data_IF_962320883036
#
_entry.id   IF_962320883036
#
_cell.length_a   1.000
_cell.length_b   1.000
_cell.length_c   1.000
_cell.angle_alpha   90.00
_cell.angle_beta   90.00
_cell.angle_gamma   90.00
#
_symmetry.space_group_name_H-M   'P 1'
#
loop_
_entity.id
_entity.type
_entity.pdbx_description
1 polymer ?
#
# COMPACT_ATOMS: atom_id res chain seq x y z
N UNK A 1 -25.17 -1.02 -4.70
CA UNK A 1 -24.19 -1.00 -3.91
C UNK A 1 -23.45 -0.21 -4.22
N UNK A 2 -22.75 1.01 -3.15
CA UNK A 2 -21.77 1.97 -3.50
C UNK A 2 -20.25 1.62 -3.21
N UNK A 3 -19.57 1.73 -4.08
CA UNK A 3 -17.97 1.11 -3.38
C UNK A 3 -17.38 2.28 -2.96
N UNK A 4 -17.05 1.75 -1.70
CA UNK A 4 -16.59 2.26 -0.98
C UNK A 4 -15.44 4.07 -1.59
N UNK A 5 -14.39 3.55 -2.44
CA UNK A 5 -13.45 4.67 -2.48
C UNK A 5 -14.21 5.26 -3.75
N UNK A 6 -15.40 4.87 -4.59
CA UNK A 6 -15.99 5.41 -6.07
C UNK A 6 -16.30 7.07 -5.61
N UNK A 7 -16.05 7.53 -6.90
CA UNK A 7 -16.26 8.80 -7.12
C UNK A 7 -15.41 9.80 -8.23
N UNK A 8 -17.16 9.64 -9.11
CA UNK A 8 -17.32 9.79 -10.52
C UNK A 8 -16.88 11.57 -10.75
N UNK A 9 -16.51 12.39 -9.62
CA UNK A 9 -16.23 13.91 -9.62
C UNK A 9 -14.68 14.33 -9.97
N UNK A 10 -13.75 13.04 -9.62
CA UNK A 10 -12.10 12.79 -10.06
C UNK A 10 -12.06 11.95 -11.43
N UNK A 11 -10.89 12.08 -11.73
CA UNK A 11 -10.42 11.26 -13.10
C UNK A 11 -8.67 10.44 -13.06
N UNK A 12 -9.01 9.72 -13.61
CA UNK A 12 -7.68 9.08 -13.88
C UNK A 12 -6.50 9.57 -14.02
N UNK A 13 -5.28 9.46 -12.93
CA UNK A 13 -4.13 9.84 -13.41
C UNK A 13 -3.28 9.01 -13.56
N UNK A 14 -1.88 9.12 -14.55
CA UNK A 14 -1.25 7.72 -15.16
C UNK A 14 -1.41 7.01 -16.01
N UNK A 15 -2.99 7.05 -16.44
CA UNK A 15 -3.82 6.30 -17.58
C UNK A 15 -4.79 6.37 -18.00
N UNK A 16 -5.44 6.02 -18.82
CA UNK A 16 -6.91 6.53 -19.76
C UNK A 16 -7.88 5.67 -19.03
N UNK A 17 -7.49 4.87 -18.27
CA UNK A 17 -8.91 4.03 -17.71
C UNK A 17 -9.67 4.35 -16.66
N UNK A 18 -11.05 4.09 -16.52
CA UNK A 18 -11.41 4.69 -15.20
C UNK A 18 -11.05 4.16 -14.08
N UNK A 19 -10.30 3.48 -13.54
CA UNK A 19 -9.62 2.64 -12.43
C UNK A 19 -8.97 3.53 -11.33
N UNK A 20 -8.85 4.98 -11.95
CA UNK A 20 -8.40 6.29 -11.34
C UNK A 20 -9.56 7.06 -11.13
N UNK A 21 -11.30 6.30 -11.03
CA UNK A 21 -12.24 6.95 -10.55
C UNK A 21 -12.57 7.13 -8.75
N UNK A 22 -11.28 7.45 -8.88
CA UNK A 22 -11.05 7.03 -6.98
C UNK A 22 -10.70 7.63 -6.00
N UNK A 23 -11.54 7.97 -4.93
CA UNK A 23 -11.12 9.37 -3.60
C UNK A 23 -11.00 8.66 -2.52
N UNK A 24 -11.45 9.41 -0.92
CA UNK A 24 -11.91 9.16 -0.29
C UNK A 24 -13.07 9.98 0.17
N UNK A 25 -13.56 10.25 -0.73
CA UNK A 25 -15.11 10.92 -0.32
C UNK A 25 -16.27 10.41 0.16
N UNK A 26 -16.44 8.99 0.27
CA UNK A 26 -16.92 8.66 1.34
C UNK A 26 -16.71 8.21 2.41
N UNK A 27 -15.65 8.78 3.23
CA UNK A 27 -14.80 8.64 4.65
C UNK A 27 -15.50 9.52 5.34
N UNK A 28 -15.85 9.53 6.39
CA UNK A 28 -16.17 10.24 7.24
C UNK A 28 -15.67 10.64 8.53
N UNK A 29 -14.50 10.22 8.28
CA UNK A 29 -13.60 10.46 10.08
C UNK A 29 -12.44 10.90 8.93
N UNK A 30 -11.40 11.43 9.73
CA UNK A 30 -10.04 11.93 9.75
C UNK A 30 -9.65 10.51 10.29
N UNK A 31 -8.13 10.28 9.39
CA UNK A 31 -6.92 9.68 9.36
C UNK A 31 -6.00 9.79 10.50
N UNK A 32 -5.44 9.35 10.90
CA UNK A 32 -3.78 9.53 11.60
C UNK A 32 -3.31 10.56 10.60
N UNK A 33 -3.28 10.32 9.11
CA UNK A 33 -2.57 10.88 8.47
C UNK A 33 -2.91 12.58 8.41
N UNK A 34 -4.36 12.70 8.51
CA UNK A 34 -4.89 13.48 8.16
C UNK A 34 -4.81 14.86 9.80
N UNK A 35 -4.44 13.80 10.41
CA UNK A 35 -4.24 14.67 11.71
C UNK A 35 -2.70 14.81 12.23
N UNK A 36 -1.87 13.87 11.16
CA UNK A 36 -0.22 14.61 11.21
C UNK A 36 -0.16 15.95 10.19
N UNK A 37 -1.39 15.60 9.34
CA UNK A 37 -0.90 17.17 8.12
C UNK A 37 -1.49 18.34 9.37
N UNK A 38 -2.49 18.12 10.01
CA UNK A 38 -3.24 19.52 10.87
C UNK A 38 -2.02 19.47 11.78
N UNK A 39 -1.20 18.65 12.75
CA UNK A 39 -0.33 18.74 13.68
C UNK A 39 0.89 19.10 13.59
N UNK A 40 1.33 19.21 11.93
CA UNK A 40 2.27 19.84 11.11
C UNK A 40 2.32 21.13 10.35
N UNK A 41 1.51 21.69 10.66
CA UNK A 41 1.01 22.88 9.50
C UNK A 41 0.88 22.63 8.16
N UNK A 42 0.58 21.33 7.63
CA UNK A 42 0.86 20.55 6.64
C UNK A 42 1.97 20.27 5.69
N UNK A 43 3.15 20.16 7.05
CA UNK A 43 4.21 20.30 6.10
C UNK A 43 4.84 19.06 6.14
N UNK A 44 4.08 17.78 6.97
CA UNK A 44 4.41 16.38 6.80
C UNK A 44 3.84 16.00 5.55
N UNK A 45 4.57 14.94 5.05
CA UNK A 45 4.46 13.95 3.82
C UNK A 45 3.31 12.82 4.02
N UNK A 46 2.45 12.25 3.62
CA UNK A 46 1.51 11.55 3.62
C UNK A 46 1.11 10.68 2.10
N UNK A 47 1.71 9.12 2.45
CA UNK A 47 1.86 8.57 1.28
C UNK A 47 1.21 7.20 1.51
N UNK A 48 -0.02 6.90 0.44
CA UNK A 48 -0.11 5.34 0.54
C UNK A 48 0.02 4.85 -0.51
N UNK A 49 0.46 3.97 -0.58
CA UNK A 49 0.71 2.95 -1.66
C UNK A 49 -0.12 1.70 -1.83
N UNK A 50 -0.71 0.49 -2.71
CA UNK A 50 -0.66 -0.96 -3.06
C UNK A 50 -1.33 -0.75 -3.80
N UNK A 51 -2.02 -2.27 -4.27
CA UNK A 51 -2.50 -2.86 -5.50
C UNK A 51 -3.78 -2.47 -5.34
N UNK A 52 -4.30 -2.37 -4.60
CA UNK A 52 -6.21 -1.84 -4.38
C UNK A 52 -6.21 -0.40 -3.92
N UNK A 53 -6.85 -0.26 -5.00
CA UNK A 53 -7.53 1.95 -4.29
C UNK A 53 -7.35 1.94 -2.83
N UNK A 54 -8.45 0.93 -2.52
CA UNK A 54 -9.11 1.33 -1.38
C UNK A 54 -7.95 1.21 -0.12
N UNK A 55 -6.86 0.54 -0.47
CA UNK A 55 -5.98 0.10 0.80
C UNK A 55 -4.60 0.93 0.40
N UNK A 56 -4.38 1.92 -0.83
CA UNK A 56 -3.91 3.20 -0.51
C UNK A 56 -4.51 4.48 -0.21
N UNK A 57 -5.63 4.60 -0.42
CA UNK A 57 -6.26 5.96 0.02
C UNK A 57 -7.11 5.83 0.99
N UNK A 58 -7.68 5.00 1.56
CA UNK A 58 -8.12 4.72 2.99
C UNK A 58 -7.17 5.26 3.95
N UNK A 59 -6.47 4.76 4.30
CA UNK A 59 -5.00 4.53 5.31
C UNK A 59 -4.30 6.19 5.00
N UNK A 60 -4.20 6.52 3.77
CA UNK A 60 -3.81 7.87 3.80
C UNK A 60 -4.36 9.22 3.98
N UNK A 61 -6.03 9.10 3.85
CA UNK A 61 -6.75 9.61 4.32
C UNK A 61 -7.08 11.16 3.31
N UNK A 62 -7.62 11.90 3.76
CA UNK A 62 -8.04 13.20 3.28
C UNK A 62 -7.17 14.08 2.62
N UNK A 63 -6.33 14.72 3.31
CA UNK A 63 -5.48 15.21 3.48
C UNK A 63 -3.92 14.95 2.73
N UNK A 64 -3.82 13.48 2.52
CA UNK A 64 -2.38 12.51 1.70
C UNK A 64 -2.21 13.87 0.53
N UNK A 65 -0.85 13.87 0.22
CA UNK A 65 0.18 14.54 -0.57
C UNK A 65 -0.02 13.45 -1.95
N UNK A 66 -0.16 12.49 -1.48
CA UNK A 66 -0.94 11.13 -2.99
C UNK A 66 -1.05 9.75 -2.56
N UNK A 67 -2.02 9.21 -2.99
CA UNK A 67 -2.18 8.06 -3.11
C UNK A 67 -1.89 7.05 -4.38
N UNK A 68 -1.03 6.03 -4.48
CA UNK A 68 -0.55 5.13 -5.99
C UNK A 68 -1.79 4.04 -5.60
N UNK A 69 -2.38 2.88 -6.75
CA UNK A 69 -2.53 2.03 -6.64
C UNK A 69 -2.94 1.36 -8.77
N UNK A 70 -2.01 0.19 -8.63
CA UNK A 70 -2.51 -0.39 -10.22
C UNK A 70 -3.91 -0.58 -10.60
N UNK A 71 -3.13 0.35 -12.08
CA UNK A 71 -4.11 -0.20 -13.11
C UNK A 71 -3.93 -1.42 -13.81
N UNK A 72 -4.89 -2.44 -13.40
CA UNK A 72 -3.99 -3.48 -14.03
C UNK A 72 -4.48 -3.81 -15.65
N UNK A 73 -5.34 -2.34 -16.15
CA UNK A 73 -5.24 -2.71 -17.61
C UNK A 73 -3.81 -2.20 -18.36
N UNK A 74 -3.15 -1.33 -17.82
CA UNK A 74 -2.00 -1.21 -17.85
C UNK A 74 -0.71 -2.13 -16.93
N UNK A 75 -0.81 -2.38 -16.04
CA UNK A 75 0.20 -2.71 -15.28
C UNK A 75 1.12 -1.72 -14.69
N UNK A 76 0.81 -0.60 -14.39
CA UNK A 76 1.47 0.29 -13.93
C UNK A 76 0.82 0.77 -12.45
N UNK A 77 1.32 1.85 -11.85
CA UNK A 77 0.50 2.67 -10.88
C UNK A 77 -0.01 4.21 -11.40
N UNK A 78 -1.05 4.21 -10.82
CA UNK A 78 -1.60 5.62 -11.20
C UNK A 78 -2.72 6.02 -10.00
N UNK A 79 -3.22 7.00 -9.76
CA UNK A 79 -4.12 7.72 -8.96
C UNK A 79 -4.90 8.83 -9.47
N UNK A 80 -5.65 9.35 -8.72
CA UNK A 80 -6.65 10.48 -9.62
C UNK A 80 -6.24 11.65 -8.89
N UNK A 81 -7.03 12.28 -10.32
CA UNK A 81 -6.94 13.99 -9.97
C UNK A 81 -7.75 14.89 -8.63
N UNK A 82 -8.06 14.02 -7.41
CA UNK A 82 -8.29 14.21 -5.94
C UNK A 82 -6.71 14.53 -5.79
N UNK A 83 -5.80 13.89 -6.12
CA UNK A 83 -4.26 13.92 -5.34
C UNK A 83 -3.39 14.91 -6.55
N UNK A 84 -3.37 15.07 -7.42
CA UNK A 84 -2.39 15.31 -8.29
C UNK A 84 -3.15 15.59 -9.51
N UNK A 85 -2.44 16.30 -10.28
CA UNK A 85 -3.01 16.75 -11.87
C UNK A 85 -2.55 15.47 -12.66
N UNK A 86 -0.82 15.48 -12.31
CA UNK A 86 0.02 14.32 -13.25
C UNK A 86 0.82 13.85 -12.77
N UNK A 87 1.28 12.61 -12.61
CA UNK A 87 2.09 12.01 -12.19
C UNK A 87 3.62 12.33 -11.66
N UNK A 88 4.15 12.37 -10.56
CA UNK A 88 5.69 12.82 -10.06
C UNK A 88 6.61 12.44 -11.07
N UNK A 89 7.50 12.44 -11.30
CA UNK A 89 8.76 11.67 -12.35
C UNK A 89 8.95 10.70 -11.55
N UNK A 90 8.88 10.89 -10.59
CA UNK A 90 9.39 9.53 -9.56
C UNK A 90 8.84 8.69 -10.36
N UNK A 91 7.18 8.69 -9.83
CA UNK A 91 6.27 7.65 -10.21
C UNK A 91 5.97 7.26 -11.51
N UNK A 92 6.44 8.13 -12.52
CA UNK A 92 6.82 7.64 -13.95
C UNK A 92 7.86 7.23 -14.33
N UNK A 93 8.66 7.54 -13.67
CA UNK A 93 10.07 6.56 -13.50
C UNK A 93 9.96 4.91 -13.30
N UNK A 94 9.56 4.84 -12.44
CA UNK A 94 8.94 3.34 -11.59
C UNK A 94 8.24 2.94 -12.24
N UNK A 95 7.15 3.90 -12.73
CA UNK A 95 6.51 2.69 -14.27
C UNK A 95 7.02 2.61 -15.07
N UNK A 96 7.95 2.78 -15.64
CA UNK A 96 8.67 2.53 -16.86
C UNK A 96 9.81 1.09 -16.37
N UNK A 97 10.00 1.06 -15.36
CA UNK A 97 10.77 -0.06 -14.83
C UNK A 97 10.12 -0.98 -14.64
N UNK A 98 8.67 -1.13 -14.50
CA UNK A 98 7.90 -2.41 -13.91
C UNK A 98 8.02 -3.21 -15.64
N UNK A 99 7.65 -2.37 -16.76
CA UNK A 99 7.58 -2.88 -17.78
C UNK A 99 6.54 -3.87 -17.91
N UNK A 100 6.17 -4.80 -19.28
CA UNK A 100 4.65 -5.12 -19.49
C UNK A 100 4.24 -6.67 -18.28
N UNK A 101 3.34 -6.45 -17.90
CA UNK A 101 3.31 -7.51 -16.77
C UNK A 101 1.16 -7.50 -16.75
N UNK A 102 0.61 -8.83 -16.86
CA UNK A 102 -0.79 -8.95 -16.87
C UNK A 102 -0.92 -9.09 -15.43
N UNK A 103 -2.42 -8.65 -15.64
CA UNK A 103 -3.15 -8.99 -13.92
C UNK A 103 -2.70 -10.47 -12.93
N UNK A 104 -2.61 -11.12 -14.03
CA UNK A 104 -2.63 -12.65 -13.52
C UNK A 104 -1.07 -12.70 -12.99
N UNK A 105 0.22 -12.08 -13.42
CA UNK A 105 1.75 -11.91 -12.53
C UNK A 105 1.20 -10.95 -11.65
N UNK A 106 0.80 -10.22 -11.80
CA UNK A 106 0.36 -9.05 -10.80
C UNK A 106 -0.12 -9.60 -9.18
N UNK A 107 -1.25 -10.24 -9.45
CA UNK A 107 -2.57 -10.28 -8.39
C UNK A 107 -2.11 -11.64 -8.01
N UNK A 108 -1.08 -12.88 -8.45
CA UNK A 108 -0.90 -14.05 -8.26
C UNK A 108 0.34 -15.05 -8.10
N UNK A 109 1.06 -14.18 -8.10
CA UNK A 109 2.67 -14.43 -8.26
C UNK A 109 3.64 -13.08 -7.20
N UNK A 110 4.43 -13.24 -6.59
CA UNK A 110 5.40 -12.54 -5.64
C UNK A 110 5.67 -11.25 -6.58
N UNK A 111 5.33 -11.23 -7.52
CA UNK A 111 5.44 -9.95 -8.46
C UNK A 111 4.88 -9.01 -7.74
N UNK A 112 3.62 -8.99 -7.48
CA UNK A 112 2.74 -7.88 -7.04
C UNK A 112 2.95 -7.57 -5.59
N UNK A 113 3.74 -8.13 -4.63
CA UNK A 113 4.43 -7.48 -3.61
C UNK A 113 5.94 -6.98 -3.45
N UNK A 114 6.45 -7.22 -4.63
CA UNK A 114 7.94 -6.73 -5.07
C UNK A 114 7.57 -5.39 -5.81
N UNK A 115 6.72 -5.15 -6.59
CA UNK A 115 6.07 -4.15 -7.38
C UNK A 115 5.50 -2.74 -6.33
N UNK A 116 4.64 -3.26 -5.36
CA UNK A 116 4.37 -2.28 -4.01
C UNK A 116 5.81 -2.12 -3.56
N UNK A 117 6.52 -2.94 -2.78
CA UNK A 117 7.89 -2.51 -1.64
C UNK A 117 8.86 -1.75 -2.66
N UNK A 118 8.74 -1.65 -4.30
CA UNK A 118 9.53 -0.66 -5.15
C UNK A 118 9.14 0.51 -4.82
N UNK A 119 7.29 0.60 -5.51
CA UNK A 119 6.57 1.58 -5.35
C UNK A 119 7.02 2.63 -4.14
N UNK A 120 7.23 1.55 -3.19
CA UNK A 120 6.72 2.57 -1.80
C UNK A 120 8.78 2.89 -0.80
N UNK A 121 9.57 1.81 -1.75
CA UNK A 121 10.99 3.06 -2.18
C UNK A 121 11.33 3.84 -2.77
N UNK A 122 10.84 3.71 -4.17
CA UNK A 122 10.76 5.40 -4.93
C UNK A 122 9.83 6.38 -4.57
N UNK A 123 8.63 6.04 -3.24
CA UNK A 123 7.81 6.91 -3.00
C UNK A 123 8.77 7.89 -2.25
N UNK A 124 9.33 6.92 -1.06
CA UNK A 124 10.58 7.83 -0.05
C UNK A 124 11.72 8.32 -0.58
N UNK A 125 12.43 8.03 -1.67
CA UNK A 125 13.28 8.32 -2.74
C UNK A 125 12.61 10.18 -2.91
N UNK A 126 11.71 9.62 -3.96
CA UNK A 126 10.51 10.95 -4.14
C UNK A 126 10.10 12.02 -4.22
N UNK A 127 9.86 11.35 -2.90
CA UNK A 127 9.57 12.44 -1.73
C UNK A 127 10.31 12.91 -0.65
N UNK A 128 11.07 12.51 -0.63
CA UNK A 128 11.91 12.53 0.66
C UNK A 128 11.73 12.59 1.99
N UNK A 129 10.46 11.21 2.21
CA UNK A 129 10.07 11.10 3.10
C UNK A 129 11.07 10.50 4.16
N UNK A 130 10.62 11.49 5.26
CA UNK A 130 12.52 11.13 6.94
C UNK A 130 13.61 12.14 6.21
N UNK A 131 13.47 12.61 5.44
CA UNK A 131 14.80 13.50 4.71
C UNK A 131 14.92 14.96 6.07
N UNK A 132 14.22 15.72 6.45
CA UNK A 132 13.97 16.87 7.17
C UNK A 132 14.30 16.40 8.81
N UNK A 133 13.56 17.57 9.60
CA UNK A 133 12.92 17.71 10.87
C UNK A 133 11.56 17.15 11.17
N UNK A 134 10.67 16.92 10.19
CA UNK A 134 8.91 16.94 9.93
C UNK A 134 8.91 15.22 10.17
N UNK A 135 7.84 14.44 10.84
CA UNK A 135 7.49 13.32 10.72
C UNK A 135 6.75 13.68 9.65
N UNK A 136 6.50 12.58 8.95
CA UNK A 136 5.79 12.00 7.65
C UNK A 136 5.17 10.25 8.03
N UNK A 137 3.80 10.02 7.15
CA UNK A 137 3.71 8.96 6.84
C UNK A 137 3.68 8.02 5.45
N UNK A 138 4.22 7.27 5.47
CA UNK A 138 3.83 5.63 4.59
C UNK A 138 2.61 4.78 4.92
N UNK A 139 2.11 5.00 4.53
CA UNK A 139 0.96 3.54 4.35
C UNK A 139 1.53 2.81 3.37
N UNK A 140 1.53 1.11 3.74
CA UNK A 140 1.63 0.56 2.66
C UNK A 140 1.07 -0.91 2.55
N UNK A 141 0.09 -1.75 1.72
CA UNK A 141 -0.77 -2.19 1.56
C UNK A 141 -0.74 -3.71 0.44
N UNK A 142 0.06 -4.85 1.12
CA UNK A 142 0.66 -5.94 0.35
C UNK A 142 -0.75 -6.84 -0.08
N UNK A 143 -1.34 -6.68 -1.65
CA UNK A 143 -2.28 -7.71 -1.39
C UNK A 143 -2.11 -8.40 -2.18
N UNK A 144 -1.49 -9.01 -2.16
CA UNK A 144 -0.97 -10.64 -2.96
C UNK A 144 -1.32 -11.47 -2.01
N UNK A 145 -1.62 -11.30 -0.68
CA UNK A 145 -1.74 -12.51 0.26
C UNK A 145 -3.36 -12.66 0.03
N UNK A 146 -4.24 -11.89 0.45
CA UNK A 146 -5.36 -11.69 0.23
C UNK A 146 -6.22 -12.27 -0.87
N UNK A 147 -5.40 -11.65 -1.90
CA UNK A 147 -5.32 -12.57 -4.03
C UNK A 147 -5.28 -13.93 -4.02
N UNK A 148 -4.14 -14.53 -3.27
CA UNK A 148 -3.73 -15.66 -3.19
C UNK A 148 -4.81 -16.72 -2.25
N UNK A 149 -4.77 -16.25 -0.94
CA UNK A 149 -5.71 -16.53 -0.29
C UNK A 149 -7.12 -17.03 -0.63
N UNK A 150 -7.70 -16.10 -1.32
CA UNK A 150 -9.01 -16.33 -1.94
C UNK A 150 -9.23 -17.54 -2.86
N UNK A 151 -7.95 -17.30 -3.60
CA UNK A 151 -8.01 -17.89 -5.17
C UNK A 151 -7.39 -19.72 -4.81
N UNK A 152 -6.37 -19.72 -3.84
CA UNK A 152 -6.09 -21.21 -3.38
C UNK A 152 -6.16 -21.73 -2.25
N UNK A 153 -6.41 -20.41 -1.41
CA UNK A 153 -7.07 -21.61 -0.07
C UNK A 153 -5.89 -21.06 1.08
N UNK A 154 -6.61 -20.55 2.36
CA UNK A 154 -5.17 -20.23 3.42
C UNK A 154 -3.88 -21.10 4.06
N UNK A 155 -3.85 -22.91 3.53
CA UNK A 155 -3.58 -24.17 3.80
C UNK A 155 -2.85 -24.26 2.93
N UNK A 156 -2.79 -23.60 0.95
CA UNK A 156 -2.03 -24.00 0.06
C UNK A 156 -0.45 -23.78 -0.09
N UNK A 157 0.66 -24.29 -0.43
CA UNK A 157 1.52 -24.47 -0.69
C UNK A 157 1.82 -22.54 -1.71
N UNK A 158 1.15 -22.15 -1.96
CA UNK A 158 0.94 -21.06 -2.90
C UNK A 158 0.74 -19.82 -1.64
N UNK A 159 -0.20 -20.41 -0.79
CA UNK A 159 -0.32 -19.38 0.36
C UNK A 159 0.60 -18.94 0.99
N UNK A 160 1.45 -20.17 1.47
CA UNK A 160 2.65 -20.34 1.83
C UNK A 160 4.05 -19.83 1.20
N UNK A 161 3.99 -19.84 0.01
CA UNK A 161 4.72 -18.88 -0.59
C UNK A 161 4.99 -17.34 -0.98
N UNK A 162 3.77 -16.95 -0.71
CA UNK A 162 3.74 -15.76 -1.13
C UNK A 162 3.68 -15.09 0.45
N UNK A 163 3.61 -15.52 1.89
CA UNK A 163 4.31 -15.13 2.48
C UNK A 163 5.78 -15.15 3.24
N UNK A 164 6.17 -16.42 2.28
CA UNK A 164 8.07 -16.42 2.27
C UNK A 164 8.22 -15.24 1.42
N UNK A 165 8.00 -14.79 0.64
CA UNK A 165 8.16 -13.74 -0.26
C UNK A 165 7.88 -12.95 0.36
N UNK A 166 6.76 -12.37 1.21
CA UNK A 166 6.91 -11.50 1.67
C UNK A 166 7.11 -10.88 3.12
N UNK A 167 7.82 -11.66 3.80
CA UNK A 167 8.87 -11.87 4.75
C UNK A 167 10.52 -11.28 4.41
N UNK A 168 10.46 -11.64 2.95
CA UNK A 168 11.63 -10.89 2.12
C UNK A 168 11.12 -9.62 1.66
N UNK A 169 10.64 -9.23 1.48
CA UNK A 169 10.08 -7.38 0.83
C UNK A 169 10.40 -6.71 2.18
N UNK A 170 9.32 -7.25 3.30
CA UNK A 170 10.02 -6.38 4.44
C UNK A 170 10.94 -6.51 4.82
N UNK A 171 12.02 -7.52 4.84
CA UNK A 171 13.30 -7.19 4.96
C UNK A 171 14.22 -6.16 4.16
N UNK A 172 13.89 -6.46 3.40
CA UNK A 172 14.25 -5.42 1.92
C UNK A 172 13.82 -4.20 2.26
N UNK A 173 12.59 -4.02 2.02
CA UNK A 173 12.43 -2.42 2.74
C UNK A 173 12.72 -1.96 3.94
N UNK A 174 12.59 -3.00 4.84
CA UNK A 174 13.53 -2.62 6.52
C UNK A 174 14.90 -2.09 6.09
N UNK A 175 15.70 -2.93 5.20
CA UNK A 175 17.11 -2.28 5.27
C UNK A 175 17.26 -1.27 4.01
N UNK A 176 16.29 -1.03 3.41
CA UNK A 176 16.13 0.18 2.43
C UNK A 176 16.24 1.61 3.60
N UNK A 177 15.08 1.26 4.54
CA UNK A 177 15.04 2.79 5.59
C UNK A 177 15.84 2.54 6.32
N UNK A 178 16.56 1.65 7.18
CA UNK A 178 17.69 1.97 7.92
C UNK A 178 18.99 2.51 6.99
N UNK A 179 19.08 2.41 5.23
CA UNK A 179 19.79 3.30 4.94
C UNK A 179 19.81 4.07 4.94
N UNK A 180 18.79 4.27 4.10
CA UNK A 180 18.05 5.87 3.57
C UNK A 180 17.57 7.19 4.25
N UNK A 181 16.72 6.49 5.94
CA UNK A 181 16.30 7.48 6.60
C UNK A 181 17.01 7.03 7.98
N UNK A 182 17.44 5.98 8.36
CA UNK A 182 18.15 5.92 9.34
C UNK A 182 17.84 4.82 10.23
N UNK A 183 18.72 3.96 10.77
CA UNK A 183 18.07 3.16 11.78
C UNK A 183 17.87 3.82 12.69
N UNK A 184 16.41 3.40 13.47
CA UNK A 184 16.00 3.93 15.03
C UNK A 184 15.36 5.62 14.43
N UNK A 185 15.48 5.81 13.47
CA UNK A 185 14.50 7.14 12.53
C UNK A 185 13.38 6.89 12.35
N UNK A 186 12.42 5.52 12.41
CA UNK A 186 11.55 5.09 12.06
C UNK A 186 10.79 3.88 12.76
N UNK A 187 9.17 4.38 13.11
CA UNK A 187 8.70 3.61 14.07
C UNK A 187 7.48 2.71 12.62
N UNK A 188 7.53 1.32 12.81
CA UNK A 188 6.58 0.35 11.49
C UNK A 188 5.19 -0.11 13.04
N UNK A 189 4.40 0.08 12.09
CA UNK A 189 3.66 -0.49 12.67
C UNK A 189 3.01 -1.80 11.41
N UNK A 190 2.90 -3.01 11.69
CA UNK A 190 2.07 -4.15 11.19
C UNK A 190 0.88 -4.51 11.59
N UNK A 191 -0.04 -4.35 10.80
CA UNK A 191 -1.58 -4.91 10.73
C UNK A 191 -1.77 -5.52 10.00
N UNK A 192 -3.32 -5.91 10.46
CA UNK A 192 -4.47 -6.98 9.06
C UNK A 192 -5.70 -5.82 8.79
N UNK A 193 -5.99 -5.55 7.92
CA UNK A 193 -7.34 -5.03 7.29
C UNK A 193 -8.58 -6.20 8.06
N UNK A 194 -8.13 -7.91 7.43
CA UNK A 194 -8.77 -8.86 7.90
C UNK A 194 -8.16 -10.05 7.68
N UNK A 195 -8.62 -11.16 8.63
CA UNK A 195 -8.48 -12.92 8.34
C UNK A 195 -8.91 -13.24 6.96
N UNK A 196 -8.60 -14.56 7.10
CA UNK A 196 -9.10 -15.76 6.39
C UNK A 196 -9.79 -16.65 6.69
N UNK A 197 -11.01 -17.35 6.14
CA UNK A 197 -11.56 -18.38 6.85
C UNK A 197 -10.68 -19.26 5.85
N UNK A 198 -9.72 -20.97 6.58
CA UNK A 198 -9.69 -21.88 5.52
C UNK A 198 -11.24 -22.24 4.59
N UNK A 199 -10.75 -22.45 3.77
CA UNK A 199 -12.10 -23.67 2.49
C UNK A 199 -12.36 -24.80 3.18
N UNK A 200 -13.41 -25.16 3.39
CA UNK A 200 -13.59 -27.41 3.79
C UNK A 200 -13.20 -28.40 3.23
N UNK A 201 -13.16 -27.65 1.71
CA UNK A 201 -13.34 -28.51 0.54
C UNK A 201 -11.62 -29.17 -0.06
N UNK A 202 -10.98 -29.03 0.41
CA UNK A 202 -9.49 -29.12 -0.22
C UNK A 202 -8.99 -30.55 0.31
N UNK A 203 -9.09 -31.64 -0.16
CA UNK A 203 -8.27 -32.86 -0.30
C UNK A 203 -6.94 -32.30 -0.95
N UNK A 204 -5.86 -32.79 0.01
CA UNK A 204 -3.95 -32.52 -0.19
C UNK A 204 -3.44 -33.73 -1.38
N UNK A 205 -4.43 -33.23 -3.00
CA UNK A 205 -4.16 -32.94 -4.41
C UNK A 205 -4.88 -32.87 -5.20
N UNK A 206 -4.55 -31.57 -5.81
CA UNK A 206 -5.43 -31.53 -7.28
C UNK A 206 -7.03 -30.37 -7.65
N UNK A 207 -6.48 -29.27 -8.23
CA UNK A 207 -7.30 -28.38 -8.39
C UNK A 207 -8.85 -28.82 -9.21
N UNK A 208 -9.86 -28.12 -8.86
CA UNK A 208 -10.87 -27.12 -9.34
C UNK A 208 -11.66 -25.93 -8.35
N UNK A 209 -11.44 -24.80 -8.87
CA UNK A 209 -12.48 -24.02 -8.50
C UNK A 209 -13.34 -23.96 -7.36
N UNK A 210 -13.44 -22.63 -7.06
CA UNK A 210 -14.56 -21.41 -6.56
C UNK A 210 -14.83 -21.43 -4.88
N UNK A 211 -14.83 -20.04 -4.11
CA UNK A 211 -16.17 -19.36 -3.51
C UNK A 211 -15.72 -20.40 -2.46
N UNK A 212 -15.17 -20.15 -1.17
CA UNK A 212 -15.56 -20.71 0.17
C UNK A 212 -14.52 -19.60 1.60
N UNK A 213 -14.56 -18.19 1.68
CA UNK A 213 -14.45 -17.47 2.32
C UNK A 213 -15.55 -16.62 2.92
N UNK A 214 -16.08 -17.22 3.80
CA UNK A 214 -16.88 -16.51 4.69
C UNK A 214 -15.90 -16.04 6.27
N UNK A 215 -15.35 -15.23 6.74
CA UNK A 215 -14.57 -15.14 7.83
C UNK A 215 -14.49 -16.14 8.42
N UNK A 216 -13.21 -16.36 9.44
CA UNK A 216 -12.65 -15.85 10.61
C UNK A 216 -10.89 -15.95 10.36
N UNK A 217 -10.39 -14.94 11.34
CA UNK A 217 -8.88 -14.72 11.21
C UNK A 217 -7.66 -15.75 11.18
N UNK A 218 -6.85 -15.10 9.71
CA UNK A 218 -5.63 -14.89 10.44
C UNK A 218 -4.96 -13.73 9.21
N UNK A 219 -3.49 -13.50 9.85
CA UNK A 219 -3.43 -11.99 9.31
C UNK A 219 -2.59 -11.62 8.06
N UNK A 220 -3.57 -10.57 7.22
CA UNK A 220 -2.73 -9.85 6.21
C UNK A 220 -2.21 -8.46 6.51
N UNK A 221 -0.85 -8.12 5.87
CA UNK A 221 -0.21 -7.10 6.57
C UNK A 221 -0.14 -5.87 5.62
N UNK A 222 -0.67 -5.16 6.48
CA UNK A 222 -0.43 -3.47 6.05
C UNK A 222 0.15 -2.33 7.09
N UNK A 223 1.49 -1.98 6.14
CA UNK A 223 2.42 -1.53 6.86
C UNK A 223 1.90 0.04 7.40
N UNK A 224 2.26 0.76 8.77
CA UNK A 224 2.05 2.11 8.71
C UNK A 224 3.58 2.88 9.13
N UNK A 225 3.70 3.76 8.65
CA UNK A 225 5.09 4.32 9.32
C UNK A 225 5.44 5.57 9.91
N UNK A 226 5.67 5.97 10.86
CA UNK A 226 6.03 7.15 11.91
C UNK A 226 7.29 7.62 12.12
N UNK A 227 7.80 8.66 11.67
CA UNK A 227 9.03 8.98 11.99
C UNK A 227 9.28 9.41 13.58
N UNK A 228 10.39 9.05 14.17
CA UNK A 228 10.38 9.64 15.88
C UNK A 228 10.97 10.74 15.82
N UNK A 229 9.57 11.63 16.84
CA UNK A 229 9.86 13.05 17.35
C UNK A 229 11.64 13.06 17.98
N UNK A 230 12.83 13.71 17.64
CA UNK A 230 13.54 14.03 18.54
C UNK A 230 13.16 14.79 19.58
N UNK A 231 12.55 14.44 20.44
CA UNK A 231 12.86 14.96 22.11
C UNK A 231 14.32 15.66 22.23
N UNK A 232 14.59 16.73 22.03
CA UNK A 232 15.67 17.56 22.74
C UNK A 232 14.82 17.80 24.08
N UNK A 233 14.95 16.92 24.98
CA UNK A 233 14.26 17.72 26.25
C UNK A 233 15.71 18.13 26.55
N UNK A 234 16.09 19.61 26.25
CA UNK A 234 16.99 20.06 27.26
C UNK A 234 16.62 20.62 28.77
N UNK A 235 17.29 20.07 29.46
CA UNK A 235 16.68 20.22 30.98
C UNK A 235 17.09 21.69 31.01
N UNK A 236 16.12 22.63 31.49
CA UNK A 236 16.06 23.73 31.98
C UNK A 236 17.14 23.92 33.37
N UNK A 237 18.17 23.77 33.47
CA UNK A 237 19.22 24.32 34.99
C UNK A 237 19.34 25.73 34.85
#
# INVERSE_FOLDING_TARGET
MVYCCSDSTVSTVGSKSAEGKMSPRNMLTTTIGDELKIATDFKAKVIGVSLKDRAAILPAGHAADGAYWIDYSTGTFISSTYYMKELPKWAVDYNKSIGKVTKDQICYTPLGNKITEEMAKAAVAGEQLGGDNVTDLLAVSFSCTDMIGHKYGTHSDKTREIYVDLDKRLADLFGYLDQNVGKDQYLVFLMADHGAANCSSWPTTEQPTAYCCRANTEFLPTALWCRRLRRNLTRIS
#
